data_IF_926566537589
#
_entry.id   IF_926566537589
#
_cell.length_a   1.000
_cell.length_b   1.000
_cell.length_c   1.000
_cell.angle_alpha   90.00
_cell.angle_beta   90.00
_cell.angle_gamma   90.00
#
_symmetry.space_group_name_H-M   'P 1'
#
loop_
_entity.id
_entity.type
_entity.pdbx_description
1 polymer ?
#
# COMPACT_ATOMS: atom_id res chain seq x y z
N UNK A 1 -8.86 -15.70 17.61
CA UNK A 1 -9.31 -15.23 15.74
C UNK A 1 -8.71 -16.45 15.35
N UNK A 2 -9.68 -17.16 14.16
CA UNK A 2 -9.51 -18.07 13.60
C UNK A 2 -8.64 -17.49 12.29
N UNK A 3 -7.40 -18.05 12.22
CA UNK A 3 -6.38 -17.25 11.14
C UNK A 3 -6.06 -17.80 9.91
N UNK A 4 -7.50 -18.16 9.35
CA UNK A 4 -7.80 -19.30 8.68
C UNK A 4 -8.54 -18.71 7.07
N UNK A 5 -7.84 -17.21 6.99
CA UNK A 5 -8.20 -16.69 5.48
C UNK A 5 -7.56 -15.21 5.74
N UNK A 6 -6.38 -15.02 6.01
CA UNK A 6 -5.37 -13.98 5.67
C UNK A 6 -4.88 -13.75 4.31
N UNK A 7 -4.82 -13.21 3.51
CA UNK A 7 -4.42 -13.50 2.43
C UNK A 7 -3.29 -12.90 2.55
N UNK A 8 -2.80 -14.00 1.55
CA UNK A 8 -0.68 -14.67 1.40
C UNK A 8 0.45 -12.93 1.22
N UNK A 9 -0.58 -12.30 0.27
CA UNK A 9 0.11 -10.74 0.08
C UNK A 9 0.25 -10.20 1.17
N UNK A 10 -0.68 -10.21 2.55
CA UNK A 10 -0.80 -9.79 3.40
C UNK A 10 0.33 -9.92 4.22
N UNK A 11 0.66 -11.64 4.56
CA UNK A 11 2.00 -12.06 5.38
C UNK A 11 3.38 -11.88 4.49
N UNK A 12 3.20 -11.88 3.38
CA UNK A 12 4.72 -11.42 2.73
C UNK A 12 4.97 -10.21 2.92
N UNK A 13 4.09 -9.22 3.09
CA UNK A 13 4.44 -8.07 3.07
C UNK A 13 4.07 -7.04 4.64
N UNK A 14 4.18 -7.84 6.05
CA UNK A 14 4.07 -7.69 7.01
C UNK A 14 4.30 -6.55 7.48
N UNK A 15 5.99 -6.13 7.20
CA UNK A 15 6.57 -4.80 7.43
C UNK A 15 5.67 -3.66 6.42
N UNK A 16 5.26 -2.83 6.33
CA UNK A 16 4.19 -1.63 6.01
C UNK A 16 4.58 -0.27 6.43
N UNK A 17 6.08 -0.10 5.96
CA UNK A 17 7.09 1.18 6.41
C UNK A 17 6.80 2.28 5.59
N UNK A 18 6.32 2.16 4.54
CA UNK A 18 6.55 3.40 3.46
C UNK A 18 4.30 3.53 3.10
N UNK A 19 4.17 4.44 2.29
CA UNK A 19 3.26 4.71 1.79
C UNK A 19 2.57 3.61 0.76
N UNK A 20 3.62 3.20 -0.07
CA UNK A 20 3.79 2.70 -1.30
C UNK A 20 2.99 1.30 -0.80
N UNK A 21 4.03 0.49 0.07
CA UNK A 21 3.24 -0.78 0.54
C UNK A 21 1.87 -0.43 1.22
N UNK A 22 1.47 0.22 1.56
CA UNK A 22 0.29 0.38 2.55
C UNK A 22 -0.60 0.82 0.96
N UNK A 23 -0.26 1.98 0.34
CA UNK A 23 -1.47 1.87 -0.65
C UNK A 23 -1.40 0.35 -1.69
N UNK A 24 -0.08 -0.01 -1.99
CA UNK A 24 -0.50 -1.43 -2.36
C UNK A 24 -1.39 -2.48 -1.88
N UNK A 25 -0.69 -2.84 -0.52
CA UNK A 25 -2.17 -3.65 -0.13
C UNK A 25 -3.41 -3.09 0.04
N UNK A 26 -3.67 -1.91 0.60
CA UNK A 26 -5.38 -1.15 0.28
C UNK A 26 -5.64 -1.45 -0.91
N UNK A 27 -5.21 -1.38 -1.70
CA UNK A 27 -5.86 -1.31 -2.88
C UNK A 27 -6.25 -2.91 -2.94
N UNK A 28 -5.37 -3.71 -3.08
CA UNK A 28 -5.52 -5.27 -3.45
C UNK A 28 -6.49 -5.72 -2.03
N UNK A 29 -6.54 -5.50 -1.01
CA UNK A 29 -7.55 -5.74 -0.30
C UNK A 29 -8.90 -5.22 -0.90
N UNK A 30 -8.98 -3.79 -1.15
CA UNK A 30 -10.22 -2.90 -2.07
C UNK A 30 -10.74 -3.81 -3.10
N UNK A 31 -9.18 -4.49 -4.05
CA UNK A 31 -9.81 -5.50 -5.22
C UNK A 31 -10.61 -6.73 -5.37
N UNK A 32 -10.25 -7.68 -3.67
CA UNK A 32 -10.69 -8.52 -3.40
C UNK A 32 -11.83 -8.20 -2.75
N UNK A 33 -12.58 -7.38 -2.61
CA UNK A 33 -14.52 -6.61 -2.25
C UNK A 33 -14.16 -6.54 -0.35
N UNK A 34 -13.44 -6.50 -0.15
CA UNK A 34 -13.21 -5.90 1.35
C UNK A 34 -13.22 -3.95 1.10
N UNK A 35 -14.39 -3.19 2.20
CA UNK A 35 -14.88 -2.46 2.49
C UNK A 35 -13.38 -1.23 2.63
N UNK A 36 -13.65 0.00 3.07
CA UNK A 36 -12.24 0.84 3.75
C UNK A 36 -11.71 0.62 4.88
N UNK A 37 -13.19 0.14 5.58
CA UNK A 37 -12.82 -0.10 7.07
C UNK A 37 -12.21 -1.21 7.42
N UNK A 38 -12.64 -2.50 6.53
CA UNK A 38 -12.48 -4.04 6.59
C UNK A 38 -10.94 -3.25 5.94
N UNK A 39 -10.40 -3.27 5.09
CA UNK A 39 -8.94 -3.29 4.80
C UNK A 39 -8.27 -2.22 5.07
N UNK A 40 -8.50 -1.42 6.25
CA UNK A 40 -7.70 -0.53 7.16
C UNK A 40 -8.03 -1.62 8.71
N UNK A 41 -8.64 -2.23 8.66
CA UNK A 41 -8.64 -2.82 10.01
C UNK A 41 -7.66 -4.34 10.12
N UNK A 42 -7.56 -5.01 8.45
CA UNK A 42 -6.79 -6.07 8.42
C UNK A 42 -5.26 -5.61 8.49
N UNK A 43 -4.87 -4.51 7.53
CA UNK A 43 -3.13 -3.89 7.78
C UNK A 43 -3.13 -3.46 9.08
N UNK A 44 -4.00 -2.70 9.75
CA UNK A 44 -3.54 -2.08 11.50
C UNK A 44 -3.41 -3.23 12.46
N UNK A 45 -4.32 -4.99 12.19
CA UNK A 45 -4.12 -5.63 13.15
C UNK A 45 -3.12 -6.85 12.56
N UNK A 46 -2.64 -6.79 11.37
CA UNK A 46 -1.82 -8.02 10.28
C UNK A 46 -0.48 -7.71 10.74
N UNK A 47 -0.15 -6.36 10.59
CA UNK A 47 0.90 -5.72 9.61
C UNK A 47 1.71 -5.00 10.69
N UNK A 48 3.10 -4.81 10.62
CA UNK A 48 4.06 -3.83 11.25
C UNK A 48 4.13 -2.63 10.84
N UNK A 49 3.49 -1.58 11.52
CA UNK A 49 3.28 0.07 10.82
C UNK A 49 4.46 1.13 10.95
N UNK A 50 4.95 1.91 10.60
CA UNK A 50 5.68 2.72 10.89
C UNK A 50 4.88 4.33 11.10
N UNK A 51 5.52 4.81 12.11
CA UNK A 51 4.56 6.23 12.14
C UNK A 51 3.80 7.03 11.09
N UNK A 52 5.11 6.53 10.05
CA UNK A 52 4.73 8.11 9.17
C UNK A 52 3.60 7.49 8.51
N UNK A 53 3.64 5.46 8.26
CA UNK A 53 1.93 5.03 7.58
C UNK A 53 0.93 5.94 8.79
N UNK A 54 1.37 5.62 9.51
CA UNK A 54 0.25 5.49 10.61
C UNK A 54 -0.35 7.18 10.50
N UNK A 55 0.53 8.30 10.76
CA UNK A 55 0.17 9.94 10.67
C UNK A 55 -0.30 9.59 8.88
N UNK A 56 0.07 9.84 7.87
CA UNK A 56 -0.48 9.90 6.79
C UNK A 56 -1.03 9.49 5.96
N UNK A 57 -1.48 7.97 7.03
CA UNK A 57 -2.45 6.61 6.05
C UNK A 57 -3.84 6.91 6.60
N UNK A 58 -3.75 6.45 8.21
CA UNK A 58 -4.50 6.16 9.47
C UNK A 58 -5.17 7.71 9.76
N UNK A 59 -4.57 8.07 10.73
CA UNK A 59 -4.65 9.27 11.47
C UNK A 59 -5.14 10.57 10.47
N UNK A 60 -4.79 10.80 9.26
CA UNK A 60 -5.37 11.96 8.54
C UNK A 60 -6.35 11.20 7.71
N UNK A 61 -6.84 9.81 7.52
CA UNK A 61 -7.81 9.03 7.04
C UNK A 61 -7.79 9.51 5.53
N UNK A 62 -6.70 9.60 5.03
CA UNK A 62 -6.22 9.63 3.33
C UNK A 62 -6.15 7.72 2.83
N UNK A 63 -6.46 6.79 3.48
CA UNK A 63 -6.84 5.82 2.79
C UNK A 63 -8.74 5.66 2.60
N UNK A 64 -9.28 6.62 3.08
CA UNK A 64 -10.76 7.35 2.12
C UNK A 64 -10.39 7.68 1.11
N UNK A 65 -9.39 8.06 0.32
CA UNK A 65 -9.19 8.90 -1.06
C UNK A 65 -8.83 7.43 -1.92
N UNK A 66 -8.48 6.16 -1.52
CA UNK A 66 -7.45 5.20 -2.36
C UNK A 66 -8.87 4.70 -2.97
N UNK A 67 -8.63 4.58 -4.06
CA UNK A 67 -9.47 3.29 -4.62
C UNK A 67 -8.94 2.36 -5.69
N UNK A 68 -9.46 1.46 -6.09
CA UNK A 68 -8.59 0.56 -6.99
C UNK A 68 -8.33 1.37 -8.86
N UNK A 69 -9.13 1.56 -8.62
CA UNK A 69 -8.94 3.11 -10.27
C UNK A 69 -7.87 3.92 -10.30
N UNK A 70 -7.54 4.16 -8.86
CA UNK A 70 -6.67 5.00 -9.02
C UNK A 70 -5.38 4.19 -9.41
N UNK A 71 -4.42 5.15 -10.39
CA UNK A 71 -2.95 4.95 -10.48
C UNK A 71 -1.87 4.80 -9.59
N UNK A 72 -0.73 4.67 -9.93
CA UNK A 72 0.26 4.72 -8.99
C UNK A 72 0.22 6.27 -8.61
N UNK A 73 0.78 6.57 -7.35
CA UNK A 73 0.62 7.62 -6.53
C UNK A 73 1.90 8.97 -8.24
N UNK A 74 1.64 10.02 -7.90
CA UNK A 74 1.98 11.17 -8.74
C UNK A 74 3.45 11.28 -8.89
N UNK A 75 3.87 10.99 -7.41
CA UNK A 75 5.15 11.05 -7.01
C UNK A 75 5.68 9.85 -7.04
N UNK A 76 4.98 8.67 -7.08
CA UNK A 76 6.01 7.73 -7.45
C UNK A 76 6.05 7.38 -8.86
N UNK A 77 4.86 7.88 -9.35
CA UNK A 77 5.14 7.63 -10.84
C UNK A 77 6.59 8.57 -11.05
N UNK A 78 6.59 10.00 -10.78
CA UNK A 78 7.87 10.26 -11.15
C UNK A 78 9.06 9.82 -10.86
N UNK A 79 9.19 9.38 -9.47
CA UNK A 79 10.41 8.45 -9.33
C UNK A 79 10.45 7.40 -10.35
N UNK A 80 9.76 6.92 -10.59
CA UNK A 80 9.75 5.33 -11.51
C UNK A 80 10.42 5.72 -12.96
N UNK A 81 9.40 6.90 -13.24
CA UNK A 81 10.09 7.05 -14.89
C UNK A 81 11.50 7.64 -14.30
N UNK A 82 11.93 8.07 -13.45
CA UNK A 82 13.30 9.01 -13.23
C UNK A 82 14.37 7.75 -13.17
N UNK A 83 14.00 6.83 -12.29
CA UNK A 83 14.71 5.79 -12.00
C UNK A 83 15.14 4.80 -13.79
N UNK A 84 13.63 4.67 -14.07
CA UNK A 84 13.80 3.47 -15.33
C UNK A 84 14.41 4.55 -16.16
N UNK A 85 14.40 5.92 -16.47
CA UNK A 85 15.13 6.77 -17.38
C UNK A 85 16.82 6.41 -17.53
N UNK A 86 17.08 6.71 -16.04
CA UNK A 86 18.44 6.44 -15.74
C UNK A 86 18.87 5.04 -16.55
N UNK A 87 18.29 3.90 -15.54
CA UNK A 87 18.68 2.66 -16.25
C UNK A 87 18.90 2.26 -17.89
N UNK A 88 17.77 3.21 -18.63
CA UNK A 88 17.67 3.11 -19.61
C UNK A 88 19.23 3.90 -20.51
N UNK A 89 19.45 4.90 -20.16
CA UNK A 89 20.34 5.66 -20.85
C UNK A 89 21.87 5.76 -19.95
N UNK A 90 22.01 4.85 -18.70
CA UNK A 90 23.41 4.01 -18.08
C UNK A 90 23.65 2.88 -18.88
N UNK A 91 23.46 2.42 -20.43
CA UNK A 91 23.70 0.94 -20.81
C UNK A 91 24.52 1.71 -21.62
N UNK A 92 25.88 2.13 -21.76
CA UNK A 92 27.23 2.43 -22.62
C UNK A 92 28.05 2.63 -20.87
#
# INVERSE_FOLDING_TARGET
>A
MDDTYLPDYIRENYNVFDRFTFDYLFKRLLADGYDNKDAKDIILYNCALSTLVTQERIDNDYYLEISTNSGMAPDLLKVYREEFNKATFNKN
#
